data_IF_059756731256
#
_entry.id   IF_059756731256
#
_cell.length_a   1.000
_cell.length_b   1.000
_cell.length_c   1.000
_cell.angle_alpha   90.00
_cell.angle_beta   90.00
_cell.angle_gamma   90.00
#
_symmetry.space_group_name_H-M   'P 1'
#
loop_
_entity.id
_entity.type
_entity.pdbx_description
1 polymer ?
#
# COMPACT_ATOMS: atom_id res chain seq x y z
N UNK A 1 -17.41 -23.07 4.60
CA UNK A 1 -16.44 -22.01 4.77
C UNK A 1 -17.36 -20.84 4.22
N UNK A 2 -18.26 -19.76 6.07
CA UNK A 2 -19.53 -19.28 5.91
C UNK A 2 -18.94 -17.99 5.37
N UNK A 3 -20.11 -17.23 4.30
CA UNK A 3 -20.03 -16.01 4.30
C UNK A 3 -19.28 -15.21 4.94
N UNK A 4 -18.63 -14.76 5.92
CA UNK A 4 -17.36 -14.36 6.63
C UNK A 4 -16.14 -14.47 5.95
N UNK A 5 -16.15 -15.05 4.89
CA UNK A 5 -14.70 -14.96 4.35
C UNK A 5 -14.74 -14.03 3.17
N UNK A 6 -16.20 -13.26 2.88
CA UNK A 6 -16.14 -12.29 1.92
C UNK A 6 -16.48 -10.80 2.77
N UNK A 7 -15.78 -9.97 2.15
CA UNK A 7 -16.05 -8.50 3.12
C UNK A 7 -16.51 -7.60 1.81
N UNK A 8 -17.79 -6.96 1.86
CA UNK A 8 -17.99 -6.02 0.91
C UNK A 8 -17.28 -4.45 1.22
N UNK A 9 -16.64 -3.78 0.19
CA UNK A 9 -16.22 -2.50 0.07
C UNK A 9 -17.38 -1.48 -0.12
N UNK A 10 -18.07 -0.86 0.36
CA UNK A 10 -18.99 0.23 -0.17
C UNK A 10 -18.65 1.23 -1.06
N UNK A 11 -16.82 1.74 -0.48
CA UNK A 11 -16.61 2.80 -1.26
C UNK A 11 -16.38 2.29 -2.85
N UNK A 12 -15.18 1.34 -2.87
CA UNK A 12 -14.88 0.70 -4.22
C UNK A 12 -16.20 -0.13 -4.83
N UNK A 13 -17.29 -0.68 -4.07
CA UNK A 13 -17.98 -1.26 -4.74
C UNK A 13 -17.60 -2.80 -4.77
N UNK A 14 -16.77 -3.52 -4.34
CA UNK A 14 -16.09 -4.54 -4.57
C UNK A 14 -16.33 -5.56 -3.22
N UNK A 15 -16.29 -6.80 -3.49
CA UNK A 15 -16.22 -7.88 -2.66
C UNK A 15 -15.23 -8.86 -2.81
N UNK A 16 -14.09 -8.56 -1.33
CA UNK A 16 -12.62 -8.79 -1.14
C UNK A 16 -12.66 -10.32 -0.78
N UNK A 17 -12.36 -11.48 -1.40
CA UNK A 17 -12.30 -12.58 -0.26
C UNK A 17 -11.15 -12.25 0.21
N UNK A 18 -11.63 -12.26 1.66
CA UNK A 18 -9.86 -12.26 2.84
C UNK A 18 -9.01 -13.74 2.52
N UNK A 19 -9.64 -15.27 2.60
CA UNK A 19 -8.95 -15.98 2.38
C UNK A 19 -8.11 -16.10 0.81
N UNK A 20 -8.43 -15.99 -0.71
CA UNK A 20 -7.35 -15.57 -1.57
C UNK A 20 -6.69 -14.12 -1.53
N UNK A 21 -7.09 -12.93 -0.57
CA UNK A 21 -6.41 -11.87 -0.72
C UNK A 21 -6.94 -11.04 -2.20
N UNK A 22 -7.77 -11.05 -2.96
CA UNK A 22 -8.33 -10.53 -3.90
C UNK A 22 -9.74 -10.37 -4.29
N UNK A 23 -10.02 -9.29 -4.66
CA UNK A 23 -11.78 -8.91 -5.21
C UNK A 23 -11.99 -10.29 -6.13
N UNK A 24 -13.31 -10.47 -6.17
CA UNK A 24 -14.20 -11.36 -7.13
C UNK A 24 -14.22 -10.30 -8.12
N UNK A 25 -14.21 -11.04 -9.20
CA UNK A 25 -14.69 -10.40 -10.28
C UNK A 25 -16.11 -10.32 -10.13
N UNK A 26 -16.59 -9.21 -11.03
CA UNK A 26 -18.16 -9.20 -10.88
C UNK A 26 -19.28 -9.42 -11.74
N UNK A 27 -18.48 -11.05 -12.01
CA UNK A 27 -19.06 -11.90 -13.03
C UNK A 27 -19.58 -13.09 -12.52
N UNK A 28 -20.99 -14.12 -12.30
CA UNK A 28 -21.05 -14.87 -11.96
C UNK A 28 -20.57 -16.16 -11.76
N UNK A 29 -20.30 -16.72 -13.37
CA UNK A 29 -19.31 -17.65 -13.85
C UNK A 29 -17.86 -17.23 -13.12
N UNK A 30 -17.03 -16.45 -13.03
CA UNK A 30 -16.02 -16.16 -12.41
C UNK A 30 -16.27 -16.35 -11.27
N UNK A 31 -17.09 -16.15 -10.47
CA UNK A 31 -17.57 -16.68 -8.80
C UNK A 31 -17.87 -18.19 -8.91
N UNK A 32 -18.82 -18.79 -9.39
CA UNK A 32 -18.39 -20.07 -9.45
C UNK A 32 -17.05 -20.63 -9.77
N UNK A 33 -16.61 -20.44 -10.72
CA UNK A 33 -14.74 -21.11 -10.44
C UNK A 33 -13.83 -20.91 -9.48
N UNK A 34 -13.96 -19.33 -9.07
CA UNK A 34 -13.31 -19.12 -7.62
C UNK A 34 -13.72 -19.76 -6.47
N UNK A 35 -15.30 -20.05 -6.43
CA UNK A 35 -15.58 -20.67 -5.24
C UNK A 35 -15.33 -22.43 -5.15
N UNK A 36 -15.43 -23.12 -6.47
CA UNK A 36 -15.35 -24.19 -6.38
C UNK A 36 -13.25 -24.48 -6.27
N UNK A 37 -12.71 -23.39 -6.59
CA UNK A 37 -10.88 -23.32 -6.02
C UNK A 37 -10.86 -23.47 -4.74
N UNK A 38 -9.73 -23.78 -4.47
CA UNK A 38 -9.13 -24.17 -3.18
C UNK A 38 -8.60 -22.69 -3.25
N UNK A 39 -8.85 -21.76 -1.69
CA UNK A 39 -9.06 -22.90 -1.04
C UNK A 39 -10.98 -22.93 -0.38
N UNK A 40 -11.46 -22.47 -1.25
CA UNK A 40 -13.06 -22.51 -0.84
C UNK A 40 -13.71 -23.99 -0.88
N UNK A 41 -13.35 -24.81 -2.09
CA UNK A 41 -13.95 -25.66 -2.84
C UNK A 41 -15.35 -25.95 -2.46
N UNK A 42 -16.05 -25.01 -2.72
CA UNK A 42 -17.35 -25.11 -1.98
C UNK A 42 -18.74 -25.69 -3.00
N UNK A 43 -19.42 -26.41 -2.92
CA UNK A 43 -20.54 -26.91 -3.90
C UNK A 43 -21.71 -27.00 -2.86
N UNK A 44 -22.70 -27.87 -4.00
CA UNK A 44 -24.07 -27.49 -3.54
C UNK A 44 -24.71 -26.50 -2.96
N UNK A 45 -25.87 -26.64 -2.25
CA UNK A 45 -26.52 -25.51 -1.38
C UNK A 45 -25.76 -24.14 -1.13
N UNK A 46 -24.23 -24.55 -0.22
CA UNK A 46 -23.48 -23.83 0.05
C UNK A 46 -23.15 -22.60 -1.16
N UNK A 47 -22.50 -23.03 -2.43
CA UNK A 47 -21.75 -22.49 -3.18
C UNK A 47 -23.50 -21.49 -3.80
N UNK A 48 -24.51 -22.27 -4.12
CA UNK A 48 -25.69 -21.37 -4.64
C UNK A 48 -25.94 -20.18 -3.75
N UNK A 49 -26.28 -20.66 -2.41
CA UNK A 49 -26.46 -19.22 -1.39
C UNK A 49 -25.27 -18.11 -1.57
N UNK A 50 -24.43 -18.66 -1.39
CA UNK A 50 -23.21 -17.32 -1.49
C UNK A 50 -23.24 -16.86 -3.24
N UNK A 51 -23.68 -17.60 -4.30
CA UNK A 51 -23.59 -16.60 -5.69
C UNK A 51 -25.15 -15.89 -5.25
N UNK A 52 -25.94 -16.46 -4.59
CA UNK A 52 -26.81 -15.69 -4.65
C UNK A 52 -26.80 -14.35 -3.44
N UNK A 53 -26.03 -14.55 -2.10
CA UNK A 53 -25.92 -13.21 -1.60
C UNK A 53 -24.83 -12.27 -2.72
N UNK A 54 -23.62 -12.92 -3.18
CA UNK A 54 -23.00 -11.98 -3.84
C UNK A 54 -23.85 -11.21 -4.75
N UNK A 55 -24.62 -11.88 -5.70
CA UNK A 55 -25.53 -11.21 -7.07
C UNK A 55 -25.94 -9.88 -6.18
N UNK A 56 -26.73 -9.49 -4.42
CA UNK A 56 -27.51 -8.83 -4.15
C UNK A 56 -26.87 -7.20 -4.01
N UNK A 57 -25.31 -7.80 -4.29
CA UNK A 57 -24.35 -6.25 -3.91
C UNK A 57 -24.90 -5.62 -5.41
N UNK A 58 -24.47 -4.16 -5.11
CA UNK A 58 -24.21 -3.16 -6.50
C UNK A 58 -22.52 -3.24 -6.83
N UNK A 59 -22.12 -3.97 -7.51
CA UNK A 59 -20.64 -3.98 -7.69
C UNK A 59 -20.27 -3.28 -9.04
N UNK A 60 -18.96 -2.67 -9.04
CA UNK A 60 -18.62 -1.54 -10.13
C UNK A 60 -17.77 -2.87 -10.84
N UNK A 61 -18.13 -2.36 -12.46
CA UNK A 61 -17.53 -3.05 -13.20
C UNK A 61 -16.18 -2.96 -13.50
N UNK A 62 -14.95 -3.85 -13.67
CA UNK A 62 -13.84 -3.97 -14.31
C UNK A 62 -13.30 -2.54 -14.59
N UNK A 63 -13.87 -2.08 -15.76
CA UNK A 63 -13.72 -0.71 -16.64
C UNK A 63 -13.95 0.24 -16.13
N UNK A 64 -14.97 0.59 -15.09
CA UNK A 64 -15.28 1.58 -13.93
C UNK A 64 -13.88 1.88 -12.89
N UNK A 65 -14.00 0.89 -12.50
CA UNK A 65 -12.51 0.48 -11.76
C UNK A 65 -11.37 0.69 -11.92
N UNK A 66 -10.94 0.80 -13.63
CA UNK A 66 -9.80 1.20 -14.06
C UNK A 66 -9.91 3.09 -14.24
N UNK A 67 -10.81 3.46 -14.39
CA UNK A 67 -11.52 4.58 -14.84
C UNK A 67 -11.28 5.43 -13.27
N UNK A 68 -12.21 5.12 -12.35
CA UNK A 68 -11.81 5.33 -10.85
C UNK A 68 -10.87 5.62 -10.35
N UNK A 69 -9.47 5.38 -10.87
CA UNK A 69 -7.98 5.44 -11.01
C UNK A 69 -7.53 6.41 -11.50
N UNK A 70 -7.85 7.47 -12.56
CA UNK A 70 -7.40 8.52 -13.18
C UNK A 70 -5.82 9.06 -12.19
N UNK A 71 -5.63 9.29 -11.06
CA UNK A 71 -4.33 9.13 -10.26
C UNK A 71 -4.35 8.48 -9.45
N UNK A 72 -2.99 7.13 -10.38
CA UNK A 72 -2.38 6.22 -9.35
C UNK A 72 -1.00 6.75 -8.71
N UNK A 73 -1.09 7.80 -8.85
CA UNK A 73 0.19 8.68 -7.84
C UNK A 73 -0.32 8.43 -6.27
N UNK A 74 -1.38 9.14 -6.40
CA UNK A 74 -2.24 9.71 -5.02
C UNK A 74 -2.37 8.09 -4.25
N UNK A 75 -1.76 7.84 -3.44
CA UNK A 75 -1.89 6.68 -2.26
C UNK A 75 -3.52 6.98 -1.63
N UNK A 76 -3.91 5.36 -1.59
CA UNK A 76 -5.07 5.50 -1.05
C UNK A 76 -5.34 4.26 0.27
N UNK A 77 -6.04 4.26 1.20
CA UNK A 77 -6.35 3.70 2.49
C UNK A 77 -6.22 2.59 1.60
N UNK A 78 -5.32 1.66 2.41
CA UNK A 78 -5.36 -0.11 2.03
C UNK A 78 -6.79 -0.51 2.09
N UNK A 79 -7.36 -0.76 1.12
CA UNK A 79 -8.55 -1.93 1.22
C UNK A 79 -7.98 -3.31 2.10
N UNK A 80 -9.08 -3.54 3.31
CA UNK A 80 -9.02 -4.36 4.17
C UNK A 80 -8.78 -5.57 3.14
N UNK A 81 -7.83 -6.56 4.02
CA UNK A 81 -8.03 -8.06 3.24
C UNK A 81 -7.36 -8.34 2.16
N UNK A 82 -7.12 -7.11 1.18
CA UNK A 82 -6.44 -7.33 0.31
C UNK A 82 -4.64 -7.65 0.59
N UNK A 83 -4.18 -8.48 -0.61
CA UNK A 83 -2.99 -8.38 -0.53
C UNK A 83 -2.08 -7.65 -0.81
N UNK A 84 -1.09 -6.89 0.28
CA UNK A 84 -0.32 -5.84 0.04
C UNK A 84 0.99 -6.73 -0.64
N UNK A 85 1.43 -5.76 -2.10
CA UNK A 85 2.79 -5.85 -2.52
C UNK A 85 3.73 -4.78 -2.05
N UNK A 86 4.86 -5.19 -2.46
CA UNK A 86 6.11 -4.54 -2.28
C UNK A 86 5.90 -4.25 -4.16
N UNK A 87 6.45 -2.69 -3.89
CA UNK A 87 6.85 -2.53 -5.93
C UNK A 87 7.13 -0.72 -6.04
N UNK A 88 7.23 -0.13 -7.38
CA UNK A 88 7.79 1.21 -7.39
C UNK A 88 6.88 1.50 -8.64
N UNK A 89 6.96 2.97 -8.19
CA UNK A 89 6.16 3.92 -8.92
C UNK A 89 6.72 4.75 -9.86
N UNK A 90 6.80 5.21 -10.78
CA UNK A 90 7.06 6.08 -11.80
C UNK A 90 7.34 8.21 -10.89
N UNK A 91 8.19 8.34 -10.80
CA UNK A 91 8.80 9.70 -10.32
C UNK A 91 8.17 10.96 -11.60
N UNK A 92 8.64 10.50 -12.77
CA UNK A 92 8.73 11.37 -13.61
C UNK A 92 7.92 12.75 -13.71
N UNK A 93 8.19 13.49 -14.15
CA UNK A 93 7.31 14.70 -13.95
C UNK A 93 6.95 15.02 -14.87
N UNK A 94 6.75 13.59 -16.24
CA UNK A 94 5.95 13.66 -17.35
C UNK A 94 4.78 13.57 -16.98
N UNK A 95 3.90 14.87 -17.57
CA UNK A 95 2.24 14.89 -17.26
C UNK A 95 1.22 14.10 -17.42
N UNK A 96 0.86 12.60 -16.37
CA UNK A 96 0.07 11.64 -16.39
C UNK A 96 0.64 10.05 -16.42
N UNK A 97 2.51 10.32 -15.96
CA UNK A 97 2.67 9.04 -16.04
C UNK A 97 2.49 8.35 -14.98
N UNK A 98 1.60 8.03 -14.74
CA UNK A 98 0.93 6.68 -13.41
C UNK A 98 1.52 5.69 -13.55
N UNK A 99 2.46 4.95 -14.31
CA UNK A 99 3.25 3.87 -14.17
C UNK A 99 3.75 2.83 -12.98
N UNK A 100 3.22 2.39 -12.36
CA UNK A 100 3.57 1.36 -11.30
C UNK A 100 3.96 -0.23 -11.44
N UNK A 101 4.83 -0.78 -10.64
CA UNK A 101 4.99 -2.40 -11.21
C UNK A 101 5.65 -2.59 -10.00
N UNK A 102 5.68 -4.08 -9.66
CA UNK A 102 6.36 -4.81 -8.32
C UNK A 102 7.84 -5.13 -8.83
N UNK A 103 7.91 -5.21 -9.58
CA UNK A 103 9.33 -5.98 -10.55
C UNK A 103 9.82 -4.54 -11.12
N UNK A 104 11.36 -4.13 -10.40
CA UNK A 104 12.33 -3.01 -10.46
C UNK A 104 12.88 -3.05 -12.00
N UNK A 105 13.07 -4.29 -12.21
CA UNK A 105 13.22 -4.46 -14.03
C UNK A 105 12.30 -3.89 -14.88
N UNK A 106 11.25 -4.41 -14.60
CA UNK A 106 9.95 -3.79 -15.37
C UNK A 106 9.89 -1.83 -15.37
N UNK A 107 10.40 -1.45 -14.05
CA UNK A 107 10.75 -0.02 -14.06
C UNK A 107 12.27 0.56 -15.11
N UNK A 108 13.07 -0.28 -15.03
CA UNK A 108 13.82 -0.07 -15.79
C UNK A 108 13.29 -0.03 -17.47
N UNK A 109 12.91 -0.84 -17.95
CA UNK A 109 12.61 -1.08 -18.59
C UNK A 109 11.46 -0.05 -19.48
N UNK A 110 11.17 0.84 -18.60
CA UNK A 110 9.99 1.64 -18.75
C UNK A 110 10.29 2.69 -18.84
N UNK A 111 11.83 3.53 -18.17
CA UNK A 111 12.52 4.77 -17.87
C UNK A 111 12.74 5.48 -19.65
N UNK A 112 13.02 4.79 -20.73
CA UNK A 112 13.12 4.82 -21.42
C UNK A 112 11.82 6.06 -22.32
N UNK A 113 10.97 5.74 -21.80
CA UNK A 113 9.68 6.17 -22.50
C UNK A 113 9.75 7.67 -22.08
N UNK A 114 10.43 7.68 -21.12
CA UNK A 114 10.88 9.22 -20.50
C UNK A 114 12.07 9.82 -20.90
N UNK A 115 12.52 8.85 -21.95
CA UNK A 115 14.32 9.71 -22.36
C UNK A 115 14.98 9.55 -21.18
N UNK A 116 15.12 8.85 -20.30
CA UNK A 116 15.87 8.73 -18.82
C UNK A 116 16.71 7.16 -19.56
N UNK A 117 17.84 6.70 -18.20
CA UNK A 117 18.39 5.56 -18.37
C UNK A 117 18.12 5.40 -16.63
N UNK A 118 17.62 4.16 -16.40
CA UNK A 118 17.80 3.81 -15.43
C UNK A 118 19.55 3.85 -14.41
N UNK A 119 20.49 3.95 -14.92
CA UNK A 119 21.58 4.05 -14.55
C UNK A 119 21.74 5.88 -13.89
N UNK A 120 20.45 6.49 -13.98
CA UNK A 120 20.19 8.26 -14.03
C UNK A 120 19.99 8.34 -12.34
N UNK A 121 19.08 6.78 -12.25
CA UNK A 121 18.87 6.98 -10.53
C UNK A 121 19.62 7.18 -9.75
N UNK A 122 19.33 8.25 -9.22
CA UNK A 122 20.18 8.79 -7.73
C UNK A 122 19.08 8.90 -6.29
N UNK A 123 20.16 8.57 -5.22
CA UNK A 123 18.98 9.43 -3.91
C UNK A 123 18.97 10.71 -4.00
N UNK A 124 19.52 11.51 -4.78
CA UNK A 124 19.22 13.09 -5.10
C UNK A 124 18.60 13.28 -5.80
N UNK A 125 18.17 12.72 -7.09
CA UNK A 125 17.26 12.33 -8.06
C UNK A 125 16.54 11.37 -8.57
N UNK A 126 15.99 10.72 -7.60
CA UNK A 126 14.48 9.45 -7.68
C UNK A 126 13.92 9.24 -8.56
N UNK A 127 13.79 8.62 -9.92
CA UNK A 127 13.14 8.22 -11.45
C UNK A 127 12.09 7.43 -10.35
N UNK A 128 12.28 6.87 -9.73
CA UNK A 128 11.19 5.88 -8.87
C UNK A 128 11.08 6.41 -7.36
N UNK A 129 10.13 5.94 -6.54
CA UNK A 129 10.70 5.34 -5.56
C UNK A 129 9.51 3.85 -5.06
N UNK A 130 10.36 3.33 -4.07
CA UNK A 130 9.73 2.60 -3.48
C UNK A 130 7.78 2.83 -3.24
N UNK A 131 7.10 1.55 -2.69
CA UNK A 131 6.08 2.20 -2.43
C UNK A 131 5.38 0.57 -2.31
N UNK A 132 4.19 0.65 -1.17
CA UNK A 132 3.06 -0.74 -1.30
C UNK A 132 2.28 -0.82 -2.39
N UNK A 133 1.72 -1.54 -3.09
CA UNK A 133 0.70 -2.00 -3.90
C UNK A 133 -0.34 -2.54 -3.55
N UNK A 134 -1.05 -1.82 -4.31
CA UNK A 134 -2.56 -3.35 -4.32
C UNK A 134 -3.15 -3.88 -5.52
N UNK A 135 -3.91 -4.82 -6.01
CA UNK A 135 -4.63 -5.02 -6.81
C UNK A 135 -6.15 -5.82 -6.34
N UNK A 136 -7.37 -4.87 -7.60
CA UNK A 136 -8.53 -5.75 -7.39
C UNK A 136 -8.62 -7.06 -7.53
N UNK A 137 -7.71 -7.15 -8.77
CA UNK A 137 -7.70 -8.54 -9.61
C UNK A 137 -6.57 -9.38 -9.90
N UNK A 138 -6.20 -10.24 -9.66
CA UNK A 138 -4.88 -11.37 -9.95
C UNK A 138 -4.96 -12.31 -11.30
N UNK A 139 -6.01 -12.17 -11.95
CA UNK A 139 -6.44 -12.94 -13.03
C UNK A 139 -5.21 -12.06 -14.33
N UNK A 140 -4.65 -12.56 -15.33
CA UNK A 140 -4.07 -12.15 -16.09
C UNK A 140 -4.63 -11.40 -17.08
N UNK A 141 -4.32 -10.47 -17.15
CA UNK A 141 -4.87 -9.29 -17.97
C UNK A 141 -5.57 -8.08 -16.83
N UNK A 142 -6.37 -8.49 -16.25
CA UNK A 142 -7.00 -7.65 -15.06
C UNK A 142 -6.18 -7.26 -13.90
N UNK A 143 -5.25 -7.67 -13.26
CA UNK A 143 -4.07 -7.02 -12.73
C UNK A 143 -3.85 -5.34 -12.70
N UNK A 144 -3.98 -4.67 -11.87
CA UNK A 144 -3.84 -3.34 -11.92
C UNK A 144 -3.70 -2.84 -11.11
N UNK A 145 -2.21 -2.25 -10.98
CA UNK A 145 -1.63 -1.63 -9.35
C UNK A 145 -1.82 -0.51 -9.08
N UNK A 146 -2.57 -0.11 -7.59
CA UNK A 146 -2.45 1.31 -7.39
C UNK A 146 -1.81 1.77 -6.13
N UNK A 147 -1.16 2.84 -5.48
CA UNK A 147 -0.30 3.07 -4.31
C UNK A 147 -1.46 3.19 -3.35
N UNK A 148 -1.12 2.78 -2.38
CA UNK A 148 -1.52 2.72 -1.18
C UNK A 148 -0.66 3.49 -0.11
N UNK A 149 -0.98 3.90 0.96
CA UNK A 149 -0.67 4.48 2.09
C UNK A 149 -0.22 3.74 3.02
N UNK A 150 1.17 4.11 3.12
CA UNK A 150 1.88 3.40 4.68
C UNK A 150 1.29 3.46 6.07
N UNK A 151 0.49 2.66 6.68
CA UNK A 151 0.21 2.71 7.29
C UNK A 151 0.79 3.01 9.12
N UNK A 152 2.53 2.88 8.71
CA UNK A 152 3.37 3.38 9.50
C UNK A 152 4.21 4.83 8.46
N UNK A 153 3.82 5.41 7.91
CA UNK A 153 4.16 6.38 7.49
C UNK A 153 3.94 8.09 8.58
N UNK A 154 4.35 8.72 8.45
CA UNK A 154 3.82 10.15 9.58
C UNK A 154 2.91 10.70 8.55
N UNK A 155 2.16 11.01 8.70
CA UNK A 155 1.09 12.05 7.83
C UNK A 155 1.79 13.32 7.69
N UNK A 156 2.58 13.28 6.91
CA UNK A 156 3.04 14.98 6.43
C UNK A 156 1.58 15.35 5.89
N UNK A 157 0.62 15.88 6.59
CA UNK A 157 -0.52 16.67 6.30
C UNK A 157 0.30 18.47 5.74
N UNK A 158 0.54 18.43 4.53
CA UNK A 158 0.55 19.76 3.96
C UNK A 158 -0.31 20.54 3.89
N UNK A 159 -1.15 20.96 5.19
CA UNK A 159 -2.32 21.73 5.65
C UNK A 159 -1.89 23.14 4.75
N UNK A 160 -2.63 23.46 3.85
CA UNK A 160 -2.70 24.38 3.41
C UNK A 160 -3.63 25.40 3.77
N UNK A 161 -3.15 26.36 4.74
CA UNK A 161 -4.11 27.81 4.70
C UNK A 161 -5.60 27.58 4.69
N UNK A 162 -6.45 28.40 6.39
CA UNK A 162 -7.43 28.88 6.42
C UNK A 162 -7.85 28.51 7.83
N UNK A 163 -7.88 30.05 8.39
CA UNK A 163 -9.12 29.89 9.73
C UNK A 163 -8.83 29.50 10.72
N UNK A 164 -7.92 29.96 11.61
CA UNK A 164 -8.17 29.66 13.03
C UNK A 164 -9.50 30.79 13.69
N UNK A 165 -10.53 30.00 14.34
CA UNK A 165 -11.45 30.37 15.44
C UNK A 165 -11.15 29.46 16.58
N UNK A 166 -11.49 30.40 17.99
CA UNK A 166 -10.75 29.58 19.11
C UNK A 166 -12.27 29.20 19.77
N UNK A 167 -11.49 28.15 20.23
CA UNK A 167 -11.70 27.41 21.71
C UNK A 167 -12.91 27.41 22.48
N UNK A 168 -13.54 26.54 23.62
CA UNK A 168 -12.31 25.66 24.43
C UNK A 168 -13.45 24.08 25.00
N UNK A 169 -12.73 23.15 25.57
CA UNK A 169 -13.15 22.11 26.60
C UNK A 169 -12.61 20.93 26.47
N UNK A 170 -12.40 19.84 27.57
CA UNK A 170 -11.83 20.10 28.57
C UNK A 170 -11.05 18.97 28.94
N UNK A 171 -9.78 19.40 29.90
CA UNK A 171 -8.83 18.60 30.64
C UNK A 171 -9.03 17.33 30.60
N UNK A 172 -7.71 16.87 30.93
CA UNK A 172 -7.52 15.73 31.20
C UNK A 172 -5.51 15.40 31.38
N UNK A 173 -4.92 16.18 32.25
CA UNK A 173 -3.89 15.97 32.40
C UNK A 173 -2.85 14.50 32.59
N UNK A 174 -2.14 14.12 32.93
CA UNK A 174 -0.22 14.70 32.32
C UNK A 174 0.15 13.51 32.56
N UNK A 175 1.72 13.25 32.03
CA UNK A 175 2.92 12.72 31.54
C UNK A 175 3.54 13.64 30.51
N UNK A 176 4.03 14.10 30.80
CA UNK A 176 4.98 15.36 29.92
C UNK A 176 6.11 14.13 30.18
N UNK A 177 6.32 13.28 29.16
CA UNK A 177 8.09 13.01 28.33
C UNK A 177 8.40 14.22 27.80
N UNK A 178 9.26 14.83 27.88
CA UNK A 178 10.28 15.64 27.42
C UNK A 178 10.85 14.86 26.51
N UNK A 179 10.17 15.30 25.16
CA UNK A 179 10.92 14.56 24.30
C UNK A 179 12.78 15.16 24.03
N UNK A 180 14.03 14.72 24.11
CA UNK A 180 15.05 14.74 24.35
C UNK A 180 15.79 15.74 23.32
N UNK A 181 15.68 16.51 23.25
CA UNK A 181 16.32 18.06 22.44
C UNK A 181 17.41 17.21 21.49
N UNK A 182 16.97 17.75 20.14
CA UNK A 182 18.31 17.08 19.54
C UNK A 182 19.82 16.88 19.15
N UNK A 183 20.08 18.13 20.38
CA UNK A 183 21.70 18.32 21.12
C UNK A 183 21.71 16.71 21.98
N UNK A 184 20.99 16.74 22.87
CA UNK A 184 21.06 15.51 24.01
C UNK A 184 21.27 14.06 22.85
N UNK A 185 20.50 14.39 21.68
CA UNK A 185 20.56 12.74 20.86
C UNK A 185 22.23 12.81 20.02
N UNK A 186 22.34 13.96 19.95
CA UNK A 186 23.82 14.32 19.35
C UNK A 186 25.18 14.05 19.86
N UNK A 187 25.09 13.99 21.27
CA UNK A 187 25.98 13.19 22.52
C UNK A 187 25.65 11.97 22.89
N UNK A 188 24.54 11.12 22.75
CA UNK A 188 24.33 9.69 22.85
C UNK A 188 24.76 8.96 21.62
N UNK A 189 25.11 10.09 20.61
CA UNK A 189 25.81 9.14 19.28
C UNK A 189 27.48 9.34 19.08
N UNK A 190 27.85 10.48 19.85
CA UNK A 190 28.78 10.51 19.60
C UNK A 190 29.82 9.53 21.41
N UNK A 191 29.43 9.52 22.20
CA UNK A 191 29.52 8.13 23.25
C UNK A 191 29.34 7.06 22.74
N UNK A 192 28.67 6.76 21.56
CA UNK A 192 27.94 4.78 21.17
C UNK A 192 29.34 4.90 20.22
N UNK A 193 29.82 5.99 19.82
CA UNK A 193 31.03 5.64 18.53
C UNK A 193 32.33 5.65 19.46
N UNK A 194 32.59 6.24 20.18
CA UNK A 194 33.84 6.05 21.55
C UNK A 194 33.86 4.84 21.72
N UNK A 195 32.75 4.34 22.94
CA UNK A 195 32.81 2.96 22.84
C UNK A 195 32.44 1.87 21.84
N UNK A 196 32.15 1.85 20.83
CA UNK A 196 32.59 0.72 19.45
C UNK A 196 34.30 1.14 19.17
N UNK A 197 34.64 2.29 18.85
CA UNK A 197 36.37 2.17 18.61
C UNK A 197 37.06 1.52 19.74
N UNK A 198 36.48 1.94 20.86
CA UNK A 198 37.19 1.23 22.21
C UNK A 198 37.25 0.13 22.19
N UNK A 199 36.15 -0.76 22.01
CA UNK A 199 35.72 -1.95 21.98
C UNK A 199 36.82 -2.71 20.95
N UNK A 200 37.04 -2.13 19.62
CA UNK A 200 37.61 -2.69 18.68
C UNK A 200 39.46 -2.80 19.06
N UNK A 201 39.62 -1.93 19.72
CA UNK A 201 40.74 -1.62 20.28
C UNK A 201 41.46 -2.84 21.28
N UNK A 202 40.35 -3.33 22.01
CA UNK A 202 40.54 -3.72 23.50
C UNK A 202 40.06 -5.28 22.79
N UNK A 203 40.14 -5.54 21.12
CA UNK A 203 40.35 -6.94 20.60
C UNK A 203 41.35 -6.88 20.10
N UNK A 204 41.61 -6.43 19.43
CA UNK A 204 43.08 -5.95 18.84
C UNK A 204 44.59 -6.34 19.87
N UNK A 205 44.42 -5.65 21.02
CA UNK A 205 45.02 -6.16 22.16
C UNK A 205 45.04 -7.42 22.61
N UNK A 206 44.16 -8.12 22.40
CA UNK A 206 44.13 -9.61 22.80
C UNK A 206 44.30 -10.85 21.99
N UNK A 207 44.25 -10.43 20.47
CA UNK A 207 44.84 -10.66 19.76
C UNK A 207 46.77 -10.89 19.63
#
# INVERSE_FOLDING_TARGET
MGVDSFAYDPEHRVIVCRPCGTCLVPKPTSWKSHLRAEPHRMRGDELRLSIEQLSSYSLRPVDELRQWRADRKRPRRPIEGLTIYEGYICCCIDAGCDYCTRRIEKMHDHMPAHGKRASQHTNNTPLWRSCRLQTYFTAKGLIDYFVIEDPSSPRITVAGVAGAVLVPSTLGSLLSVSSPSSQEEGKLFEDLKADIIQASRDLEEKA
#
